data_IF_677474193796
#
_entry.id   IF_677474193796
#
_cell.length_a   1.000
_cell.length_b   1.000
_cell.length_c   1.000
_cell.angle_alpha   90.00
_cell.angle_beta   90.00
_cell.angle_gamma   90.00
#
_symmetry.space_group_name_H-M   'P 1'
#
loop_
_entity.id
_entity.type
_entity.pdbx_description
1 polymer ?
#
# COMPACT_ATOMS: atom_id res chain seq x y z
N UNK A 1 -67.33 13.49 28.07
CA UNK A 1 -67.08 13.30 25.84
C UNK A 1 -65.64 12.98 26.07
N UNK A 2 -66.14 11.77 25.16
CA UNK A 2 -66.03 11.74 23.56
C UNK A 2 -64.70 12.13 23.34
N UNK A 3 -63.57 11.66 22.31
CA UNK A 3 -62.92 11.50 21.73
C UNK A 3 -60.84 11.18 22.28
N UNK A 4 -60.64 9.87 21.83
CA UNK A 4 -60.05 9.13 20.60
C UNK A 4 -58.70 10.37 20.09
N UNK A 5 -57.72 9.39 20.18
CA UNK A 5 -57.01 9.77 18.81
C UNK A 5 -55.44 9.27 19.08
N UNK A 6 -55.41 7.78 18.23
CA UNK A 6 -54.11 7.20 17.81
C UNK A 6 -53.25 7.71 17.38
N UNK A 7 -52.04 6.97 18.06
CA UNK A 7 -50.55 7.38 17.17
C UNK A 7 -50.00 5.98 17.21
N UNK A 8 -50.25 5.13 16.65
CA UNK A 8 -48.81 4.21 16.41
C UNK A 8 -48.10 4.48 15.42
N UNK A 9 -47.21 5.10 15.44
CA UNK A 9 -45.60 5.49 14.87
C UNK A 9 -44.91 4.89 14.68
N UNK A 10 -44.54 3.62 14.51
CA UNK A 10 -43.39 2.48 14.75
C UNK A 10 -42.08 3.43 13.61
N UNK A 11 -41.08 4.38 14.10
CA UNK A 11 -40.30 4.36 13.08
C UNK A 11 -39.18 3.22 13.11
N UNK A 12 -38.91 2.37 11.81
CA UNK A 12 -37.95 1.54 11.42
C UNK A 12 -36.52 2.47 11.73
N UNK A 13 -35.54 2.59 12.04
CA UNK A 13 -35.09 2.94 12.25
C UNK A 13 -33.54 2.25 10.91
N UNK A 14 -33.18 2.09 9.95
CA UNK A 14 -32.56 1.43 9.47
C UNK A 14 -31.41 2.19 9.65
N UNK A 15 -30.38 1.15 10.57
CA UNK A 15 -28.96 1.61 10.80
C UNK A 15 -27.97 1.49 9.36
N UNK A 16 -27.83 2.52 9.02
CA UNK A 16 -26.86 1.95 7.95
C UNK A 16 -25.79 2.28 8.56
N UNK A 17 -24.64 0.61 8.73
CA UNK A 17 -23.71 -0.05 8.86
C UNK A 17 -22.15 0.43 8.11
N UNK A 18 -21.77 1.71 8.31
CA UNK A 18 -20.52 1.82 8.06
C UNK A 18 -19.26 1.08 8.06
N UNK A 19 -19.29 0.37 6.67
CA UNK A 19 -18.22 -0.24 6.92
C UNK A 19 -17.30 0.49 6.74
N UNK A 20 -16.03 0.67 7.65
CA UNK A 20 -14.68 1.53 7.57
C UNK A 20 -14.31 -0.02 6.85
N UNK A 21 -13.94 0.76 5.79
CA UNK A 21 -13.24 -0.15 4.55
C UNK A 21 -11.94 0.14 5.47
N UNK A 22 -10.76 -1.02 6.28
CA UNK A 22 -9.66 -0.37 6.34
C UNK A 22 -8.74 -0.55 5.05
N UNK A 23 -7.82 0.69 5.34
CA UNK A 23 -6.98 0.43 3.82
C UNK A 23 -6.42 -0.86 4.38
N UNK A 24 -6.33 -1.80 3.39
CA UNK A 24 -5.20 -3.08 3.73
C UNK A 24 -4.54 -2.41 2.93
N UNK A 25 -2.81 -2.30 4.28
CA UNK A 25 -1.66 -2.11 3.73
C UNK A 25 -1.49 -3.42 2.68
N UNK A 26 -0.82 -2.60 1.78
CA UNK A 26 0.05 -3.77 1.06
C UNK A 26 0.95 -4.22 1.08
N UNK A 27 1.89 -5.14 1.27
CA UNK A 27 3.49 -5.65 1.55
C UNK A 27 4.36 -5.46 0.28
N UNK A 28 5.38 -4.81 0.38
CA UNK A 28 6.47 -5.21 -0.46
C UNK A 28 6.83 -6.73 -0.47
N UNK A 29 7.34 -7.60 -1.41
CA UNK A 29 7.96 -8.98 -1.15
C UNK A 29 8.89 -8.74 -2.53
N UNK A 30 10.06 -9.36 -1.86
CA UNK A 30 11.24 -9.61 -2.72
C UNK A 30 11.17 -11.30 -3.27
N UNK A 31 11.28 -11.44 -4.58
CA UNK A 31 11.13 -13.06 -5.07
C UNK A 31 12.44 -13.63 -5.68
N UNK A 32 13.36 -14.15 -5.38
CA UNK A 32 14.40 -14.88 -6.04
C UNK A 32 13.94 -15.41 -7.55
N UNK A 33 14.80 -15.10 -8.31
CA UNK A 33 14.22 -15.66 -9.88
C UNK A 33 13.83 -16.85 -9.83
N UNK A 34 13.99 -17.87 -9.35
CA UNK A 34 13.95 -19.06 -9.42
C UNK A 34 12.61 -19.50 -8.42
N UNK A 35 12.58 -18.68 -7.50
CA UNK A 35 10.87 -18.54 -6.85
C UNK A 35 9.87 -18.11 -7.33
N UNK A 36 10.48 -16.81 -8.56
CA UNK A 36 9.14 -16.23 -9.35
C UNK A 36 8.64 -17.04 -10.60
N UNK A 37 9.18 -18.20 -10.70
CA UNK A 37 9.12 -18.59 -11.96
C UNK A 37 7.76 -19.86 -11.76
N UNK A 38 7.53 -20.08 -9.96
CA UNK A 38 6.41 -20.69 -9.44
C UNK A 38 4.93 -20.10 -8.75
N UNK A 39 5.40 -18.40 -9.27
CA UNK A 39 4.40 -17.58 -9.21
C UNK A 39 2.80 -17.89 -10.05
N UNK A 40 2.91 -18.39 -11.56
CA UNK A 40 2.03 -18.83 -11.83
C UNK A 40 0.91 -19.26 -11.50
N UNK A 41 1.01 -20.72 -10.75
CA UNK A 41 0.18 -21.66 -10.07
C UNK A 41 -0.23 -21.21 -9.11
N UNK A 42 0.10 -20.18 -8.39
CA UNK A 42 -0.15 -19.09 -7.54
C UNK A 42 -1.45 -18.03 -7.62
N UNK A 43 -1.29 -18.15 -8.96
CA UNK A 43 -2.94 -16.85 -9.58
C UNK A 43 -2.46 -15.67 -8.62
N UNK A 44 -1.48 -14.96 -8.47
CA UNK A 44 -1.72 -13.80 -7.31
C UNK A 44 -2.11 -12.40 -8.28
N UNK A 45 -2.60 -11.66 -7.82
CA UNK A 45 -2.65 -10.71 -8.30
C UNK A 45 -1.96 -9.30 -7.86
N UNK A 46 -1.14 -9.32 -8.15
CA UNK A 46 0.17 -8.22 -7.43
C UNK A 46 -0.62 -6.78 -8.04
N UNK A 47 -0.56 -5.53 -6.57
CA UNK A 47 -0.70 -4.34 -6.84
C UNK A 47 0.55 -3.71 -7.98
N UNK A 48 1.68 -4.26 -7.75
CA UNK A 48 2.72 -3.73 -8.35
C UNK A 48 3.59 -5.12 -8.79
N UNK A 49 4.01 -5.08 -10.10
CA UNK A 49 5.18 -6.28 -10.28
C UNK A 49 6.15 -5.82 -11.22
N UNK A 50 7.29 -5.69 -10.55
CA UNK A 50 8.40 -5.27 -10.92
C UNK A 50 8.71 -6.17 -11.51
N UNK A 51 9.50 -7.05 -12.82
CA UNK A 51 10.97 -7.82 -13.10
C UNK A 51 12.43 -7.32 -12.94
N UNK A 52 13.25 -7.52 -11.91
CA UNK A 52 14.33 -6.95 -12.07
C UNK A 52 15.74 -7.95 -12.83
N UNK A 53 14.67 -9.23 -13.20
CA UNK A 53 15.97 -9.76 -13.92
C UNK A 53 16.63 -10.91 -12.63
N UNK A 54 16.98 -10.63 -11.52
CA UNK A 54 17.54 -11.79 -10.94
C UNK A 54 16.69 -11.63 -9.83
N UNK A 55 15.77 -11.22 -9.41
CA UNK A 55 14.42 -10.90 -8.87
C UNK A 55 13.55 -10.25 -9.41
N UNK A 56 12.32 -10.67 -8.66
CA UNK A 56 10.93 -9.99 -9.06
C UNK A 56 10.57 -9.19 -7.92
N UNK A 57 10.18 -8.12 -8.14
CA UNK A 57 9.06 -7.61 -6.29
C UNK A 57 8.20 -7.50 -7.03
N UNK A 58 7.16 -7.88 -5.70
CA UNK A 58 5.77 -7.70 -6.05
C UNK A 58 5.12 -6.77 -4.74
N UNK A 59 4.67 -5.83 -4.83
CA UNK A 59 3.23 -5.20 -3.89
C UNK A 59 2.21 -6.21 -4.16
N UNK A 60 1.47 -7.19 -2.70
CA UNK A 60 0.79 -7.94 -2.72
C UNK A 60 -0.31 -7.18 -1.70
N UNK A 61 -1.38 -7.36 -1.76
CA UNK A 61 -2.57 -7.20 -1.15
C UNK A 61 -2.59 -8.27 0.38
N UNK A 62 -2.80 -8.14 1.00
CA UNK A 62 -2.66 -9.40 2.41
C UNK A 62 -3.27 -10.53 1.88
N UNK A 63 -4.59 -11.02 1.26
CA UNK A 63 -5.03 -12.11 0.67
C UNK A 63 -3.89 -12.78 -0.22
N UNK A 64 -3.17 -12.12 -1.03
CA UNK A 64 -2.23 -12.44 -1.88
C UNK A 64 -0.95 -13.17 -1.25
N UNK A 65 -0.35 -11.97 -0.23
CA UNK A 65 0.45 -12.47 0.65
C UNK A 65 0.19 -13.65 1.50
N UNK A 66 -0.85 -13.97 2.31
CA UNK A 66 -0.91 -14.91 3.10
C UNK A 66 -1.02 -16.16 1.68
N UNK A 67 -1.28 -16.14 0.82
CA UNK A 67 -1.30 -17.10 -0.54
C UNK A 67 -0.11 -17.70 -1.00
N UNK A 68 0.88 -16.31 -0.56
CA UNK A 68 2.43 -16.86 -0.82
C UNK A 68 2.91 -17.21 -0.02
N UNK A 69 2.59 -17.32 1.42
CA UNK A 69 2.85 -17.52 2.86
C UNK A 69 2.66 -18.90 2.95
N UNK A 70 1.77 -19.56 2.23
CA UNK A 70 1.06 -20.79 2.01
C UNK A 70 1.72 -21.33 1.83
N UNK A 71 2.27 -20.94 0.46
CA UNK A 71 2.89 -21.68 -0.68
C UNK A 71 4.19 -22.24 -0.90
N UNK A 72 4.61 -21.70 0.05
CA UNK A 72 6.07 -22.36 1.26
C UNK A 72 7.37 -21.71 -0.36
N UNK A 73 6.99 -20.91 -1.26
CA UNK A 73 7.76 -20.33 -2.02
C UNK A 73 8.51 -19.12 -1.75
N UNK A 74 10.15 -19.06 -1.13
CA UNK A 74 10.83 -18.40 -0.30
C UNK A 74 10.82 -16.92 -1.16
N UNK A 75 10.66 -15.88 -0.06
CA UNK A 75 10.73 -14.91 -0.55
C UNK A 75 11.00 -13.95 0.65
N UNK A 76 11.43 -12.21 0.55
CA UNK A 76 12.29 -11.30 1.47
C UNK A 76 10.95 -10.46 1.94
N UNK A 77 10.65 -9.94 2.88
CA UNK A 77 9.90 -8.74 2.98
C UNK A 77 10.65 -7.58 2.60
N UNK A 78 10.15 -6.92 2.10
CA UNK A 78 10.51 -5.53 2.41
C UNK A 78 10.47 -3.89 3.05
N UNK A 79 10.29 -3.78 3.89
CA UNK A 79 9.47 -3.14 4.55
C UNK A 79 9.62 -1.58 4.21
N UNK A 80 10.84 -1.22 3.56
CA UNK A 80 11.13 -0.12 3.29
C UNK A 80 11.26 -0.05 1.38
N UNK A 81 11.09 -0.89 0.56
CA UNK A 81 10.65 -0.63 -0.34
C UNK A 81 10.11 0.84 -0.99
N UNK A 82 8.87 1.06 -0.71
CA UNK A 82 7.97 2.68 -0.78
C UNK A 82 9.03 3.71 -0.73
N UNK A 83 10.15 3.50 0.25
CA UNK A 83 10.86 4.48 0.97
C UNK A 83 12.08 5.34 -0.17
N UNK A 84 12.12 6.41 -0.31
CA UNK A 84 13.17 6.97 -1.01
C UNK A 84 14.07 7.77 0.22
N UNK A 85 15.64 7.20 0.42
CA UNK A 85 16.71 7.82 1.37
C UNK A 85 17.63 8.49 0.44
N UNK A 86 17.91 9.60 1.32
CA UNK A 86 18.83 10.51 0.74
C UNK A 86 19.26 11.33 1.72
N UNK A 87 20.79 10.90 2.19
CA UNK A 87 21.38 11.41 3.30
C UNK A 87 20.56 11.08 4.74
N UNK A 88 20.34 12.24 4.86
CA UNK A 88 19.38 12.37 6.39
C UNK A 88 17.89 12.09 5.70
N UNK A 89 17.15 12.11 5.06
CA UNK A 89 15.93 12.29 4.15
C UNK A 89 15.56 10.86 3.92
N UNK A 90 14.01 10.07 4.64
CA UNK A 90 13.77 9.23 4.34
C UNK A 90 12.01 9.75 4.44
N UNK A 91 11.51 9.31 2.68
CA UNK A 91 10.34 9.63 2.79
C UNK A 91 9.68 8.38 1.73
N UNK A 92 8.16 8.25 1.81
CA UNK A 92 7.69 7.83 0.37
C UNK A 92 7.14 8.60 -0.11
N UNK A 93 7.40 8.53 -1.44
CA UNK A 93 6.92 9.86 -2.40
C UNK A 93 4.97 9.87 -3.00
N UNK A 94 5.08 8.51 -3.19
CA UNK A 94 3.51 8.31 -3.05
C UNK A 94 2.81 8.97 -1.70
N UNK A 95 2.96 8.25 -0.83
CA UNK A 95 2.06 8.86 0.24
C UNK A 95 2.67 9.90 1.39
N UNK A 96 3.88 10.37 1.71
CA UNK A 96 4.24 11.66 1.85
C UNK A 96 3.94 12.87 1.11
N UNK A 97 4.57 12.85 -0.12
CA UNK A 97 4.57 13.47 -1.30
C UNK A 97 5.78 13.86 -1.23
N UNK A 98 6.05 15.39 -1.43
CA UNK A 98 7.34 15.92 -1.05
C UNK A 98 8.35 16.22 -0.18
N UNK A 99 9.40 15.86 0.61
CA UNK A 99 10.02 15.78 2.29
C UNK A 99 9.42 17.55 2.20
N UNK A 100 8.91 18.01 3.53
CA UNK A 100 9.61 18.82 3.99
C UNK A 100 10.76 19.25 4.71
N UNK A 101 11.49 20.03 3.77
CA UNK A 101 13.32 20.31 4.27
C UNK A 101 13.13 21.55 5.99
N UNK A 102 14.37 21.21 6.54
CA UNK A 102 14.42 21.75 7.42
C UNK A 102 14.85 23.24 7.27
N UNK A 103 14.37 24.49 8.17
CA UNK A 103 14.63 25.55 8.04
C UNK A 103 16.51 25.94 7.61
N UNK A 104 16.79 26.53 6.67
CA UNK A 104 17.85 26.97 6.29
C UNK A 104 18.71 25.74 4.85
N UNK A 105 17.98 24.77 4.92
CA UNK A 105 17.77 23.22 4.12
C UNK A 105 17.75 23.59 2.49
N UNK A 106 18.28 24.60 1.55
CA UNK A 106 18.15 24.80 0.41
C UNK A 106 18.45 23.88 -1.02
N UNK A 107 17.95 23.43 -1.80
CA UNK A 107 18.55 22.91 -2.80
C UNK A 107 20.00 24.32 -3.62
N UNK A 108 20.92 24.06 -4.01
CA UNK A 108 22.04 25.31 -4.49
C UNK A 108 21.34 25.34 -5.97
N UNK A 109 21.00 26.57 -6.23
CA UNK A 109 20.41 26.83 -7.77
C UNK A 109 21.45 26.68 -8.69
N UNK A 110 22.95 26.58 -8.68
CA UNK A 110 24.17 26.10 -9.32
C UNK A 110 24.95 24.74 -9.00
N UNK A 111 24.89 24.49 -9.74
CA UNK A 111 25.83 23.08 -9.49
C UNK A 111 25.23 22.01 -9.65
N UNK A 112 25.56 20.61 -10.25
CA UNK A 112 25.43 19.17 -10.49
C UNK A 112 24.37 19.29 -8.95
N UNK A 113 23.43 18.67 -9.59
CA UNK A 113 22.22 18.30 -8.40
C UNK A 113 21.33 16.71 -8.74
N UNK A 114 21.09 15.91 -7.77
CA UNK A 114 20.02 15.12 -7.86
C UNK A 114 18.66 15.66 -8.35
N UNK A 115 18.16 15.05 -9.03
CA UNK A 115 16.39 14.88 -9.19
C UNK A 115 16.00 13.76 -9.28
N UNK A 116 14.83 13.78 -8.39
CA UNK A 116 14.19 12.34 -8.55
C UNK A 116 13.17 12.52 -9.56
N UNK A 117 13.16 11.77 -10.88
CA UNK A 117 11.67 12.25 -11.95
C UNK A 117 11.05 10.21 -11.59
N UNK A 118 9.63 11.02 -10.96
CA UNK A 118 8.60 9.75 -11.61
C UNK A 118 7.93 9.44 -13.03
N UNK A 119 8.11 8.59 -13.40
CA UNK A 119 7.78 9.09 -14.99
C UNK A 119 6.18 7.99 -14.75
#
# INVERSE_FOLDING_TARGET
>A
MRQVFRCIGTAAAIAVLATTAAVAQSVAVRLPSDAAQRLDALSLQPVRDLDYGSFRWLELAPADHARLAASGVAYELEADALQVRVGAFAFDPLADGEPALAPGLEAAASGPGFRLVQL
#
